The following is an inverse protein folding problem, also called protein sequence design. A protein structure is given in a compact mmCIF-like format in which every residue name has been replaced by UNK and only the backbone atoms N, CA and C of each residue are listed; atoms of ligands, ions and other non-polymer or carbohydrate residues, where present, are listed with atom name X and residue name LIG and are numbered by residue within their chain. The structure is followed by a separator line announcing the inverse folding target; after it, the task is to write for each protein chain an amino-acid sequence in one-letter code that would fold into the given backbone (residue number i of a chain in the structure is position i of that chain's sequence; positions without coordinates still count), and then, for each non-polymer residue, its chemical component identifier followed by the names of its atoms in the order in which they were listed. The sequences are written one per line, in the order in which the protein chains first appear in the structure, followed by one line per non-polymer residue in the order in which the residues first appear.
data_IF_404463060310
#
_entry.id   IF_404463060310
#
_cell.length_a   1.000
_cell.length_b   1.000
_cell.length_c   1.000
_cell.angle_alpha   90.00
_cell.angle_beta   90.00
_cell.angle_gamma   90.00
#
_symmetry.space_group_name_H-M   'P 1'
#
loop_
_entity.id
_entity.type
_entity.pdbx_description
1 polymer ?
#
# COMPACT_ATOMS: atom_id res chain seq x y z
N UNK A 1 15.07 28.95 -12.51
CA UNK A 1 14.81 28.20 -11.49
C UNK A 1 14.55 27.10 -11.80
N UNK A 2 15.55 25.94 -11.17
CA UNK A 2 14.76 24.50 -10.79
C UNK A 2 13.24 24.43 -10.24
N UNK A 3 12.57 23.74 -10.91
CA UNK A 3 11.08 23.48 -10.45
C UNK A 3 11.75 22.44 -9.40
N UNK A 4 11.39 22.69 -8.29
CA UNK A 4 11.71 22.09 -6.70
C UNK A 4 10.67 21.07 -7.12
N UNK A 5 10.73 19.67 -7.90
CA UNK A 5 9.57 18.63 -8.04
C UNK A 5 9.30 18.04 -6.19
N UNK A 6 8.70 18.53 -5.36
CA UNK A 6 8.39 18.15 -4.13
C UNK A 6 7.99 16.12 -4.41
N UNK A 7 9.20 15.63 -3.20
CA UNK A 7 9.27 14.31 -3.48
C UNK A 7 7.64 13.92 -3.43
N UNK A 8 7.32 13.18 -4.23
CA UNK A 8 6.11 12.57 -4.42
C UNK A 8 5.88 11.70 -3.27
N UNK A 9 7.01 10.91 -2.61
CA UNK A 9 7.01 9.68 -1.32
C UNK A 9 6.54 9.92 -0.18
N UNK A 10 7.08 11.62 -0.40
CA UNK A 10 7.20 12.54 0.94
C UNK A 10 5.47 12.83 0.97
N UNK A 11 5.66 13.13 -0.36
CA UNK A 11 3.97 13.97 -0.08
C UNK A 11 2.89 12.82 0.19
N UNK A 12 3.05 11.48 -0.02
CA UNK A 12 2.06 10.28 0.35
C UNK A 12 2.34 10.36 1.91
N UNK A 13 3.17 10.19 2.73
CA UNK A 13 3.78 10.13 3.82
C UNK A 13 2.74 11.56 4.72
N UNK A 14 3.38 12.46 4.43
CA UNK A 14 2.57 13.59 4.89
C UNK A 14 0.97 13.46 4.71
N UNK A 15 0.43 13.20 3.56
CA UNK A 15 -0.95 13.33 3.58
C UNK A 15 -1.38 12.42 4.33
N UNK A 16 -0.59 10.82 4.33
CA UNK A 16 -1.07 9.95 5.39
C UNK A 16 -0.68 10.27 7.16
N UNK A 17 0.06 10.98 7.26
CA UNK A 17 0.54 11.27 8.78
C UNK A 17 -0.39 12.69 9.22
N UNK A 18 -0.94 12.97 8.22
CA UNK A 18 -2.03 14.40 8.70
C UNK A 18 -3.43 13.83 9.04
N UNK A 19 -3.91 12.41 8.13
CA UNK A 19 -4.96 11.78 8.16
C UNK A 19 -5.03 11.21 9.72
N UNK A 20 -3.82 10.00 10.21
CA UNK A 20 -3.85 9.13 11.20
C UNK A 20 -3.63 10.20 12.67
N UNK A 21 -3.75 11.49 12.24
CA UNK A 21 -3.40 12.32 13.43
C UNK A 21 -4.73 12.81 13.71
N UNK A 22 -5.59 13.03 12.94
CA UNK A 22 -7.28 13.13 13.11
C UNK A 22 -8.13 11.84 13.41
N UNK A 23 -7.78 10.78 13.48
CA UNK A 23 -8.17 9.31 13.57
C UNK A 23 -8.58 9.35 14.79
N UNK A 24 -9.72 8.57 14.73
CA UNK A 24 -10.34 8.59 16.14
C UNK A 24 -9.93 6.95 16.46
N UNK A 25 -8.63 6.89 17.13
CA UNK A 25 -7.96 5.25 17.18
C UNK A 25 -8.37 4.04 18.30
N UNK A 26 -9.49 4.41 18.72
CA UNK A 26 -10.02 4.03 20.33
C UNK A 26 -9.66 2.84 20.40
N UNK A 27 -10.40 1.55 19.29
CA UNK A 27 -10.01 0.35 18.98
C UNK A 27 -9.02 0.12 18.07
N UNK A 28 -7.84 0.79 18.02
CA UNK A 28 -6.82 0.86 16.71
C UNK A 28 -6.02 -0.17 18.39
N UNK A 29 -5.01 -0.74 17.62
CA UNK A 29 -4.18 -1.35 19.25
C UNK A 29 -3.16 -0.80 19.27
N UNK A 30 -2.38 -0.86 20.36
CA UNK A 30 -1.88 0.35 21.37
C UNK A 30 -0.41 -0.48 21.02
N UNK A 31 -0.07 -1.60 20.48
CA UNK A 31 1.21 -2.17 20.09
C UNK A 31 1.30 -1.95 19.12
N UNK A 32 2.41 -2.05 18.33
CA UNK A 32 3.18 -2.23 16.90
C UNK A 32 3.11 -3.75 16.18
N UNK A 33 2.50 -4.44 17.15
CA UNK A 33 2.59 -6.07 16.13
C UNK A 33 0.65 -6.08 15.94
N UNK A 34 0.19 -5.50 16.89
CA UNK A 34 -1.18 -5.26 16.84
C UNK A 34 -1.82 -4.75 15.47
N UNK A 35 -1.33 -3.82 15.77
CA UNK A 35 -1.18 -2.27 14.67
C UNK A 35 -1.13 -2.75 13.40
N UNK A 36 -0.01 -3.56 13.02
CA UNK A 36 0.71 -3.96 11.37
C UNK A 36 -0.54 -5.03 11.52
N UNK A 37 -1.00 -5.79 11.99
CA UNK A 37 -1.85 -7.36 11.91
C UNK A 37 -3.26 -6.71 11.47
N UNK A 38 -3.92 -5.57 12.60
CA UNK A 38 -4.60 -5.50 11.65
C UNK A 38 -5.00 -4.21 10.78
N UNK A 39 -3.93 -3.89 10.05
CA UNK A 39 -3.03 -2.98 8.88
C UNK A 39 -3.31 -4.22 7.39
N UNK A 40 -2.62 -5.33 8.24
CA UNK A 40 -2.50 -6.54 7.17
C UNK A 40 -4.03 -7.36 6.73
N UNK A 41 -5.08 -6.95 7.62
CA UNK A 41 -5.77 -7.48 7.61
C UNK A 41 -6.74 -6.53 6.78
N UNK A 42 -6.83 -5.37 6.88
CA UNK A 42 -7.54 -4.30 5.68
C UNK A 42 -6.66 -4.13 4.64
N UNK A 43 -5.77 -4.29 4.43
CA UNK A 43 -5.17 -4.33 3.02
C UNK A 43 -5.88 -6.11 2.79
N UNK A 44 -5.97 -6.87 3.03
CA UNK A 44 -6.14 -8.38 2.67
C UNK A 44 -7.77 -8.07 2.06
N UNK A 45 -8.39 -7.26 3.21
CA UNK A 45 -10.27 -7.11 2.36
C UNK A 45 -9.74 -6.06 1.47
N UNK A 46 -9.15 -5.52 1.24
CA UNK A 46 -9.27 -3.70 0.44
C UNK A 46 -8.93 -4.38 -1.17
N UNK A 47 -7.84 -5.62 -0.93
CA UNK A 47 -7.31 -6.82 -2.24
C UNK A 47 -8.72 -7.56 -2.68
N UNK A 48 -9.45 -7.56 -1.76
CA UNK A 48 -10.69 -8.62 -2.27
C UNK A 48 -11.60 -8.09 -2.51
N UNK A 49 -11.75 -6.51 -2.36
CA UNK A 49 -12.43 -5.26 -2.94
C UNK A 49 -11.99 -5.04 -4.19
N UNK A 50 -10.57 -4.81 -4.59
CA UNK A 50 -10.50 -4.84 -5.82
C UNK A 50 -10.09 -6.01 -6.65
N UNK A 51 -10.28 -7.44 -6.27
CA UNK A 51 -10.49 -8.35 -7.05
C UNK A 51 -11.91 -8.33 -7.41
N UNK A 52 -12.84 -7.78 -6.94
CA UNK A 52 -14.15 -7.70 -7.20
C UNK A 52 -14.40 -6.90 -8.15
N UNK A 53 -13.62 -5.73 -8.54
CA UNK A 53 -14.14 -5.11 -9.71
C UNK A 53 -13.95 -5.49 -10.97
N UNK A 54 -13.07 -6.96 -11.07
CA UNK A 54 -12.83 -7.42 -11.98
C UNK A 54 -13.80 -9.22 -12.52
N UNK A 55 -13.55 -9.56 -13.06
CA UNK A 55 -14.16 -11.05 -14.11
C UNK A 55 -14.00 -11.89 -13.02
N UNK A 56 -13.61 -12.00 -11.65
CA UNK A 56 -13.20 -12.77 -11.51
C UNK A 56 -13.93 -14.47 -11.23
N UNK A 57 -15.11 -14.11 -11.10
CA UNK A 57 -16.22 -15.30 -11.38
C UNK A 57 -16.11 -15.82 -13.00
N UNK A 58 -15.01 -16.66 -13.17
CA UNK A 58 -15.15 -17.24 -14.38
C UNK A 58 -16.11 -17.51 -15.38
N UNK A 59 -17.16 -18.53 -13.66
CA UNK A 59 -18.35 -18.91 -14.46
C UNK A 59 -19.43 -18.17 -14.57
N UNK A 60 -19.39 -16.73 -14.55
CA UNK A 60 -20.34 -15.54 -14.71
C UNK A 60 -20.07 -15.20 -16.04
N UNK A 61 -21.62 -13.95 -16.90
CA UNK A 61 -21.40 -13.63 -18.02
C UNK A 61 -20.22 -12.26 -17.57
N UNK A 62 -19.31 -12.44 -18.25
CA UNK A 62 -18.45 -11.20 -18.16
C UNK A 62 -19.33 -10.02 -18.38
N UNK A 63 -18.68 -8.73 -17.59
CA UNK A 63 -19.26 -7.01 -17.32
C UNK A 63 -18.23 -6.51 -18.19
N UNK A 64 -18.14 -5.41 -18.37
CA UNK A 64 -17.04 -4.22 -18.65
C UNK A 64 -16.62 -4.06 -17.41
N UNK A 65 -15.06 -3.96 -17.12
CA UNK A 65 -14.14 -3.51 -16.61
C UNK A 65 -14.63 -1.97 -15.77
N UNK A 66 -15.10 -2.17 -14.83
CA UNK A 66 -14.75 -0.88 -14.06
C UNK A 66 -13.25 -0.06 -13.55
N UNK A 67 -12.53 0.81 -14.51
CA UNK A 67 -11.21 0.97 -14.62
C UNK A 67 -11.16 2.05 -12.88
N UNK A 68 -12.23 2.93 -12.76
CA UNK A 68 -12.19 3.80 -11.81
C UNK A 68 -12.53 3.35 -10.44
N UNK A 69 -13.26 2.22 -10.38
CA UNK A 69 -13.68 2.01 -9.04
C UNK A 69 -12.11 1.02 -8.72
N UNK A 70 -11.69 0.42 -9.73
CA UNK A 70 -10.35 -0.75 -9.10
C UNK A 70 -9.28 0.33 -8.79
N UNK A 71 -9.11 1.92 -9.17
CA UNK A 71 -8.28 2.13 -9.03
C UNK A 71 -8.61 3.18 -7.82
N UNK A 72 -9.68 3.42 -7.27
CA UNK A 72 -9.50 3.78 -5.64
C UNK A 72 -9.74 2.42 -5.21
N UNK A 73 -10.15 1.58 -5.29
CA UNK A 73 -9.37 0.25 -4.47
C UNK A 73 -8.43 0.07 -4.35
N UNK A 74 -7.40 0.62 -5.35
CA UNK A 74 -5.77 0.24 -5.06
C UNK A 74 -5.38 1.23 -4.65
N UNK A 75 -5.94 2.45 -4.24
CA UNK A 75 -5.92 3.51 -3.56
C UNK A 75 -5.98 3.39 -2.38
N UNK A 76 -6.76 2.92 -1.86
CA UNK A 76 -7.29 2.20 -0.55
C UNK A 76 -6.13 0.88 0.24
N UNK A 77 -5.61 0.37 -0.48
CA UNK A 77 -5.08 -0.48 -0.74
C UNK A 77 -3.47 0.11 -0.04
N UNK A 78 -3.28 1.08 -0.98
CA UNK A 78 -1.99 2.24 -0.41
C UNK A 78 -1.81 2.90 0.58
N UNK A 79 -3.23 3.40 1.19
CA UNK A 79 -3.40 4.14 2.16
C UNK A 79 -2.85 3.11 3.54
N UNK A 80 -3.73 1.73 3.51
CA UNK A 80 -2.86 1.07 4.77
C UNK A 80 -1.63 0.72 4.75
N UNK A 81 -1.26 0.05 3.16
CA UNK A 81 0.23 0.38 2.94
C UNK A 81 1.50 1.52 3.75
N UNK A 82 1.17 2.50 3.21
CA UNK A 82 1.60 3.50 4.16
C UNK A 82 1.28 3.49 5.32
N UNK A 83 0.30 3.87 5.66
CA UNK A 83 0.26 3.60 7.11
C UNK A 83 1.19 2.71 8.12
N UNK A 84 0.87 1.35 7.40
CA UNK A 84 1.73 0.18 7.97
C UNK A 84 3.16 0.64 8.21
N UNK A 85 3.51 1.34 6.86
CA UNK A 85 5.01 2.08 7.07
C UNK A 85 5.30 3.15 8.02
N UNK A 86 4.45 3.93 8.17
CA UNK A 86 4.55 4.54 9.42
C UNK A 86 4.38 3.61 10.87
N UNK A 87 3.74 2.83 11.21
CA UNK A 87 3.92 1.91 12.47
C UNK A 87 5.32 1.39 12.63
N UNK A 88 5.28 0.86 11.33
CA UNK A 88 6.80 0.52 11.31
C UNK A 88 8.28 1.53 11.60
N UNK A 89 8.36 2.74 11.55
CA UNK A 89 8.89 3.68 11.63
C UNK A 89 9.49 3.79 10.52
N UNK A 90 9.33 3.46 8.83
CA UNK A 90 9.74 3.43 7.86
C UNK A 90 9.81 5.36 7.55
N UNK A 91 10.86 5.72 7.05
CA UNK A 91 10.79 6.85 6.07
C UNK A 91 10.68 6.99 4.78
N UNK A 92 10.11 8.17 3.96
CA UNK A 92 10.49 7.42 2.44
C UNK A 92 11.85 7.07 1.82
N UNK A 93 12.75 7.44 2.82
CA UNK A 93 13.92 6.73 2.08
C UNK A 93 14.35 5.32 2.47
N UNK A 94 14.04 5.12 3.67
CA UNK A 94 13.87 3.32 4.45
C UNK A 94 13.49 2.43 3.28
N UNK A 95 12.14 3.05 2.87
CA UNK A 95 11.23 2.55 1.71
C UNK A 95 12.30 1.89 0.53
N UNK A 96 12.82 3.49 0.09
CA UNK A 96 13.47 3.47 -1.47
C UNK A 96 14.86 2.23 -0.78
N UNK A 97 15.12 2.35 -0.29
CA UNK A 97 16.37 1.19 0.35
C UNK A 97 16.34 0.00 0.34
N UNK A 98 15.15 -0.41 0.63
CA UNK A 98 14.42 -1.61 1.30
C UNK A 98 14.01 -2.41 -0.35
N UNK A 99 13.64 -1.14 -0.99
CA UNK A 99 12.94 -1.74 -1.85
C UNK A 99 14.39 -2.01 -3.31
N UNK A 100 15.30 -1.27 -3.58
CA UNK A 100 16.16 -1.05 -3.87
C UNK A 100 17.07 -2.53 -3.97
N UNK A 101 17.06 -2.90 -2.28
CA UNK A 101 18.07 -3.99 -2.07
C UNK A 101 17.06 -5.42 -2.10
N UNK A 102 15.64 -5.38 -2.10
CA UNK A 102 14.97 -6.38 -2.57
C UNK A 102 14.95 -6.31 -4.14
N UNK A 103 14.68 -5.34 -5.07
CA UNK A 103 15.04 -5.62 -5.94
C UNK A 103 16.34 -6.21 -6.27
N UNK A 104 17.05 -6.11 -6.09
CA UNK A 104 18.68 -6.38 -6.21
C UNK A 104 18.85 -7.90 -6.08
N UNK A 105 18.13 -8.24 -5.23
CA UNK A 105 18.00 -9.64 -4.66
C UNK A 105 17.41 -10.37 -5.76
N UNK A 106 15.93 -10.11 -6.27
CA UNK A 106 15.60 -10.52 -6.95
C UNK A 106 16.23 -10.85 -8.07
N UNK A 107 16.70 -9.64 -9.13
CA UNK A 107 17.77 -9.53 -10.02
C UNK A 107 18.45 -10.80 -10.11
N UNK A 108 19.12 -11.03 -8.73
CA UNK A 108 20.59 -12.13 -9.17
C UNK A 108 19.34 -13.50 -8.88
N UNK A 109 18.60 -13.56 -8.32
CA UNK A 109 17.55 -14.75 -8.52
C UNK A 109 17.14 -15.34 -10.08
N UNK A 110 17.07 -14.17 -10.30
CA UNK A 110 16.50 -14.73 -12.05
C UNK A 110 17.93 -14.61 -13.21
N UNK A 111 19.02 -14.46 -12.46
CA UNK A 111 20.51 -14.59 -13.08
C UNK A 111 20.67 -15.98 -12.64
N UNK A 112 20.34 -16.51 -11.67
CA UNK A 112 21.23 -17.89 -11.21
C UNK A 112 20.26 -18.87 -11.37
N UNK A 113 19.23 -18.65 -12.19
CA UNK A 113 18.36 -19.88 -12.44
C UNK A 113 17.26 -20.41 -11.53
N UNK A 114 17.15 -19.71 -10.64
CA UNK A 114 15.56 -19.99 -10.14
C UNK A 114 14.38 -20.41 -11.28
#
# INVERSE_FOLDING_TARGET
MSEVTEDRLDTIFQLQKGLSEMMKLDRYPKDAEGRVSALSTAIMHEAVELQRTTNWKWWKTPTKFNEDEAREELIDIWHFVVQASLELNLTPDDIVAEYKKKNEINRERQRTGY
#
